data_IF_335065135473
#
_entry.id   IF_335065135473
#
_cell.length_a   1.000
_cell.length_b   1.000
_cell.length_c   1.000
_cell.angle_alpha   90.00
_cell.angle_beta   90.00
_cell.angle_gamma   90.00
#
_symmetry.space_group_name_H-M   'P 1'
#
loop_
_entity.id
_entity.type
_entity.pdbx_description
1 polymer ?
#
# COMPACT_ATOMS: atom_id res chain seq x y z
N UNK A 1 11.08 -4.96 17.66
CA UNK A 1 12.54 -4.02 17.91
C UNK A 1 12.69 -2.97 16.94
N UNK A 2 13.92 -1.78 17.70
CA UNK A 2 13.90 -1.31 16.09
C UNK A 2 14.45 -1.74 14.98
N UNK A 3 15.00 -2.63 14.28
CA UNK A 3 15.62 -3.67 13.43
C UNK A 3 13.92 -3.30 12.51
N UNK A 4 12.92 -3.91 13.26
CA UNK A 4 11.84 -3.88 12.63
C UNK A 4 10.73 -2.36 12.02
N UNK A 5 11.28 -1.56 12.88
CA UNK A 5 10.66 0.17 12.64
C UNK A 5 11.28 0.38 11.26
N UNK A 6 12.38 0.42 11.13
CA UNK A 6 13.69 0.84 10.13
C UNK A 6 13.29 -0.17 8.77
N UNK A 7 12.90 -1.29 8.84
CA UNK A 7 12.11 -2.10 8.02
C UNK A 7 11.05 -1.82 7.10
N UNK A 8 9.78 -1.43 8.62
CA UNK A 8 8.74 -1.01 8.06
C UNK A 8 9.16 0.07 6.81
N UNK A 9 9.88 1.08 7.58
CA UNK A 9 9.76 2.37 7.15
C UNK A 9 10.63 2.53 5.50
N UNK A 10 11.42 1.64 5.33
CA UNK A 10 12.43 1.53 4.40
C UNK A 10 11.13 0.72 2.75
N UNK A 11 10.39 0.00 3.87
CA UNK A 11 9.37 -0.69 2.79
C UNK A 11 8.18 0.50 2.45
N UNK A 12 7.85 1.57 3.48
CA UNK A 12 6.64 2.23 3.38
C UNK A 12 7.56 2.88 1.99
N UNK A 13 8.29 3.51 2.25
CA UNK A 13 9.14 4.62 1.51
C UNK A 13 9.14 4.08 -0.06
N UNK A 14 9.51 3.25 -0.11
CA UNK A 14 9.37 2.15 -1.65
C UNK A 14 8.13 2.14 -1.81
N UNK A 15 7.17 1.90 -1.40
CA UNK A 15 5.72 1.49 -1.72
C UNK A 15 5.57 2.72 -2.46
N UNK A 16 5.27 3.70 -1.71
CA UNK A 16 5.06 5.16 -1.65
C UNK A 16 5.50 5.38 -2.74
N UNK A 17 7.01 5.54 -3.57
CA UNK A 17 7.58 5.96 -4.45
C UNK A 17 7.01 5.31 -5.34
N UNK A 18 6.86 3.76 -5.25
CA UNK A 18 6.72 2.75 -6.77
C UNK A 18 4.88 3.40 -7.32
N UNK A 19 4.13 3.50 -5.98
CA UNK A 19 2.68 3.81 -6.06
C UNK A 19 2.64 4.99 -6.76
N UNK A 20 3.44 6.06 -6.48
CA UNK A 20 3.36 7.43 -7.44
C UNK A 20 3.96 7.08 -8.82
N UNK A 21 4.68 6.56 -8.95
CA UNK A 21 5.02 6.39 -10.28
C UNK A 21 4.08 5.54 -11.09
N UNK A 22 3.44 4.63 -10.70
CA UNK A 22 2.22 3.27 -11.23
C UNK A 22 3.19 2.29 -11.37
N UNK A 23 4.33 2.07 -10.98
CA UNK A 23 5.16 0.97 -10.77
C UNK A 23 5.17 -0.23 -10.17
N UNK A 24 3.95 -1.00 -10.77
CA UNK A 24 3.56 -2.28 -10.92
C UNK A 24 4.61 -3.83 -10.44
N UNK A 25 5.83 -3.23 -10.91
CA UNK A 25 7.14 -4.22 -10.48
C UNK A 25 8.07 -4.15 -9.62
N UNK A 26 8.08 -2.53 -9.43
CA UNK A 26 8.61 -2.06 -8.27
C UNK A 26 8.00 -2.40 -6.90
N UNK A 27 6.48 -2.40 -6.75
CA UNK A 27 5.55 -2.83 -5.90
C UNK A 27 6.04 -4.46 -5.66
N UNK A 28 5.59 -5.14 -6.94
CA UNK A 28 5.68 -6.61 -6.79
C UNK A 28 7.00 -7.53 -5.74
N UNK A 29 8.43 -6.43 -6.48
CA UNK A 29 9.26 -6.74 -5.97
C UNK A 29 9.59 -6.52 -4.38
N UNK A 30 8.73 -6.01 -3.28
CA UNK A 30 8.68 -5.85 -2.15
C UNK A 30 7.91 -7.07 -1.28
N UNK A 31 7.41 -7.89 -2.11
CA UNK A 31 6.64 -9.06 -1.69
C UNK A 31 7.80 -9.79 -1.46
N UNK A 32 7.28 -11.51 -0.61
CA UNK A 32 8.16 -12.79 -0.92
C UNK A 32 7.63 -13.20 -1.81
N UNK A 33 8.04 -14.71 -2.60
CA UNK A 33 7.18 -15.33 -3.79
C UNK A 33 6.06 -16.01 -3.69
N UNK A 34 5.62 -16.45 -1.90
CA UNK A 34 4.57 -16.99 -1.88
C UNK A 34 3.39 -16.10 -0.88
N UNK A 35 3.85 -14.28 -1.24
CA UNK A 35 3.31 -13.46 0.06
C UNK A 35 1.65 -13.57 -0.63
N UNK A 36 0.76 -13.31 0.39
CA UNK A 36 -0.58 -12.85 0.60
C UNK A 36 -0.67 -11.34 0.33
N UNK A 37 -1.81 -10.94 -0.11
CA UNK A 37 -2.45 -9.60 -1.08
C UNK A 37 -3.50 -10.03 -0.71
N UNK A 38 -4.56 -9.71 0.50
CA UNK A 38 -6.06 -8.71 0.50
C UNK A 38 -6.31 -7.31 0.11
N UNK A 39 -6.41 -6.90 -0.80
CA UNK A 39 -6.62 -5.92 -1.31
C UNK A 39 -7.96 -5.00 -1.12
N UNK A 40 -8.85 -5.36 -0.47
CA UNK A 40 -10.03 -4.98 0.30
C UNK A 40 -11.11 -6.66 1.46
N UNK A 41 -11.23 -6.30 2.05
CA UNK A 41 -11.36 -7.38 3.26
C UNK A 41 -12.60 -7.86 2.78
N UNK A 42 -13.28 -7.91 1.83
CA UNK A 42 -14.16 -8.70 1.26
C UNK A 42 -13.84 -9.24 -0.31
N UNK A 43 -12.79 -9.04 -0.65
CA UNK A 43 -12.66 -9.60 -2.19
C UNK A 43 -11.78 -11.07 -1.77
N UNK A 44 -11.46 -11.62 -3.19
CA UNK A 44 -10.67 -12.40 -2.91
C UNK A 44 -9.26 -12.09 -2.58
N UNK A 45 -8.43 -13.25 -2.16
CA UNK A 45 -7.09 -13.14 -1.67
C UNK A 45 -6.22 -13.45 -3.05
N UNK A 46 -5.26 -12.76 -3.17
CA UNK A 46 -4.35 -12.84 -4.42
C UNK A 46 -3.00 -13.26 -3.68
N UNK A 47 -2.59 -14.60 -4.82
CA UNK A 47 -1.31 -15.61 -3.77
C UNK A 47 0.09 -15.49 -4.92
N UNK A 48 0.70 -15.10 -4.19
CA UNK A 48 2.25 -15.09 -4.56
C UNK A 48 2.31 -14.25 -5.59
N UNK A 49 3.71 -13.59 -5.86
CA UNK A 49 4.11 -12.38 -6.00
C UNK A 49 4.10 -11.96 -7.56
N UNK A 50 3.72 -13.25 -8.38
CA UNK A 50 3.07 -12.90 -9.72
C UNK A 50 1.70 -12.54 -9.59
N UNK A 51 0.74 -13.13 -9.03
CA UNK A 51 -0.65 -12.75 -8.88
C UNK A 51 -0.91 -11.22 -8.38
N UNK A 52 0.23 -10.85 -7.25
CA UNK A 52 0.47 -9.62 -7.06
C UNK A 52 0.39 -8.76 -8.28
N UNK A 53 1.71 -8.86 -8.57
CA UNK A 53 1.83 -7.82 -10.25
C UNK A 53 0.90 -8.00 -10.87
N UNK A 54 -0.06 -8.58 -11.30
CA UNK A 54 -1.04 -8.85 -12.06
C UNK A 54 -2.10 -7.94 -11.79
N UNK A 55 -2.75 -8.42 -10.35
CA UNK A 55 -3.43 -7.23 -9.63
C UNK A 55 -2.92 -6.04 -9.77
N UNK A 56 -1.63 -5.26 -8.81
CA UNK A 56 -1.12 -4.22 -9.22
C UNK A 56 -1.05 -3.39 -10.58
N UNK A 57 -1.06 -4.37 -11.63
CA UNK A 57 -0.90 -3.56 -12.60
C UNK A 57 -2.39 -3.16 -13.44
N UNK A 58 -3.31 -3.62 -12.60
CA UNK A 58 -4.74 -3.17 -13.15
C UNK A 58 -5.44 -2.35 -12.11
N UNK A 59 -4.87 -2.19 -10.52
CA UNK A 59 -5.13 -1.25 -9.71
C UNK A 59 -4.19 0.16 -9.81
N UNK A 60 -3.03 0.25 -10.57
CA UNK A 60 -2.28 0.90 -11.03
C UNK A 60 -2.58 1.72 -12.31
N UNK A 61 -3.79 0.89 -13.04
CA UNK A 61 -4.05 1.37 -14.40
C UNK A 61 -5.34 2.98 -13.97
N UNK A 62 -4.69 3.76 -13.73
CA UNK A 62 -5.16 5.11 -13.52
C UNK A 62 -4.57 6.51 -13.93
N UNK A 63 -5.47 7.14 -14.69
CA UNK A 63 -5.15 8.36 -15.38
C UNK A 63 -3.71 9.02 -14.83
N UNK A 64 -3.69 9.18 -13.31
CA UNK A 64 -3.22 10.44 -13.20
C UNK A 64 -2.76 9.91 -11.19
N UNK A 65 -1.72 9.76 -10.20
CA UNK A 65 -1.67 9.58 -9.42
C UNK A 65 -1.13 11.02 -8.79
N UNK A 66 -2.03 11.80 -7.81
CA UNK A 66 -1.52 13.71 -7.40
C UNK A 66 -0.26 13.07 -6.69
N UNK A 67 -1.03 12.05 -5.49
CA UNK A 67 -0.27 12.23 -4.14
C UNK A 67 -0.60 10.58 -3.60
N UNK A 68 0.36 10.28 -2.89
CA UNK A 68 0.63 9.26 -2.23
C UNK A 68 0.98 9.43 -1.06
N UNK A 69 0.25 9.73 0.27
CA UNK A 69 1.15 9.87 1.52
C UNK A 69 0.67 7.97 2.68
N UNK A 70 1.47 7.93 3.47
CA UNK A 70 1.74 6.91 4.33
C UNK A 70 1.84 8.23 5.62
N UNK A 71 1.26 7.26 6.56
CA UNK A 71 1.62 8.20 8.26
C UNK A 71 2.64 7.68 9.06
N UNK A 72 3.13 7.51 10.02
CA UNK A 72 3.63 6.58 10.94
C UNK A 72 2.92 5.28 11.13
N UNK A 73 4.26 4.58 11.18
CA UNK A 73 3.61 3.18 10.86
C UNK A 73 3.44 2.77 12.64
N UNK A 74 2.65 2.05 12.98
CA UNK A 74 2.07 0.79 14.58
C UNK A 74 2.85 -0.24 14.11
N UNK A 75 4.16 -0.22 14.53
CA UNK A 75 4.53 -1.31 14.88
C UNK A 75 4.59 -2.34 16.20
N UNK A 76 4.73 -3.77 15.77
CA UNK A 76 4.51 -4.74 16.81
C UNK A 76 5.21 -6.41 16.53
N UNK A 77 6.09 -6.55 17.14
CA UNK A 77 6.75 -8.12 16.42
C UNK A 77 7.68 -7.90 14.69
N UNK A 78 6.89 -8.76 14.03
CA UNK A 78 7.34 -8.51 12.44
C UNK A 78 6.08 -8.07 11.78
N UNK A 79 5.10 -7.73 12.26
CA UNK A 79 3.55 -7.05 11.66
C UNK A 79 3.53 -5.44 11.45
N UNK A 80 2.99 -4.77 11.15
CA UNK A 80 2.94 -3.34 11.04
C UNK A 80 1.12 -2.75 10.45
N UNK A 81 0.91 -1.31 11.11
CA UNK A 81 -0.54 -1.36 10.57
C UNK A 81 0.28 0.49 10.00
N UNK A 82 -0.51 0.85 9.08
CA UNK A 82 0.38 2.12 8.29
C UNK A 82 -1.05 2.39 7.57
N UNK A 83 -1.95 3.80 8.07
CA UNK A 83 -2.69 4.54 7.38
C UNK A 83 -1.76 5.05 6.44
N UNK A 84 -2.73 5.19 4.85
CA UNK A 84 -2.55 6.35 3.80
C UNK A 84 -3.52 6.79 3.24
N UNK A 85 -3.39 7.85 2.45
CA UNK A 85 -4.02 8.99 1.62
C UNK A 85 -3.57 8.87 0.55
N UNK A 86 -4.28 8.90 -0.29
CA UNK A 86 -3.94 9.52 -2.00
C UNK A 86 -4.88 9.93 -2.65
N UNK A 87 -4.51 10.24 -3.30
CA UNK A 87 -5.37 11.04 -4.69
C UNK A 87 -5.22 11.22 -6.13
N UNK A 88 -5.56 10.21 -6.72
CA UNK A 88 -5.70 10.09 -8.64
C UNK A 88 -6.78 10.38 -9.13
N UNK A 89 -6.76 9.96 -10.25
CA UNK A 89 -7.56 10.32 -11.11
C UNK A 89 -7.92 8.59 -12.05
N UNK A 90 -9.25 8.41 -11.46
CA UNK A 90 -9.86 6.90 -12.12
C UNK A 90 -10.45 7.21 -13.33
N UNK A 91 -10.30 7.19 -14.70
CA UNK A 91 -10.35 7.45 -15.54
C UNK A 91 -10.66 9.03 -15.79
N UNK A 92 -11.86 9.33 -15.58
CA UNK A 92 -11.98 10.82 -15.83
C UNK A 92 -12.51 11.39 -14.78
N UNK A 93 -12.81 10.34 -13.78
CA UNK A 93 -13.20 11.19 -12.28
C UNK A 93 -12.04 11.33 -11.66
N UNK A 94 -11.72 12.70 -11.11
CA UNK A 94 -10.69 12.71 -9.50
C UNK A 94 -11.41 12.04 -8.44
N UNK A 95 -10.23 10.85 -7.72
CA UNK A 95 -10.75 10.53 -6.63
C UNK A 95 -9.96 10.59 -5.08
N UNK A 96 -10.43 9.91 -3.81
CA UNK A 96 -9.66 10.09 -2.99
C UNK A 96 -9.93 8.45 -2.33
N UNK A 97 -8.54 7.77 -2.62
CA UNK A 97 -9.04 6.92 -1.40
C UNK A 97 -7.84 7.09 -0.18
N UNK A 98 -8.71 6.66 1.06
CA UNK A 98 -8.31 6.62 2.60
C UNK A 98 -7.90 5.34 3.01
N UNK A 99 -7.01 4.82 3.53
CA UNK A 99 -6.85 3.46 4.29
C UNK A 99 -5.92 3.39 5.15
N UNK A 100 -6.04 1.92 5.44
CA UNK A 100 -4.87 1.41 6.37
C UNK A 100 -4.53 0.16 6.05
N UNK A 101 -3.07 -0.24 5.73
CA UNK A 101 -2.35 -1.37 5.48
C UNK A 101 -2.00 -2.23 6.61
N UNK A 102 -1.99 -3.73 6.94
CA UNK A 102 -1.77 -4.30 7.82
C UNK A 102 -0.84 -5.26 7.08
N UNK A 103 0.18 -5.14 7.03
CA UNK A 103 1.88 -5.85 6.79
C UNK A 103 2.23 -6.97 7.65
N UNK A 104 3.25 -7.59 6.96
CA UNK A 104 3.81 -8.77 7.83
C UNK A 104 5.00 -9.00 7.70
N UNK A 105 5.98 -9.18 8.04
CA UNK A 105 6.90 -8.64 6.73
C UNK A 105 7.85 -10.27 7.78
N UNK A 106 8.85 -10.99 6.48
CA UNK A 106 10.00 -12.11 6.77
C UNK A 106 10.94 -11.49 7.20
N UNK A 107 12.10 -11.85 7.68
CA UNK A 107 13.00 -11.90 8.59
C UNK A 107 14.19 -11.17 7.57
N UNK A 108 13.83 -11.67 5.91
CA UNK A 108 14.69 -11.33 4.86
C UNK A 108 14.39 -9.36 4.52
N UNK A 109 12.97 -8.61 5.28
CA UNK A 109 12.42 -7.52 4.88
C UNK A 109 11.41 -8.10 3.57
N UNK A 110 11.36 -8.58 3.65
CA UNK A 110 10.18 -8.54 2.15
C UNK A 110 8.92 -8.89 2.88
N UNK A 111 7.84 -8.28 2.07
CA UNK A 111 6.19 -8.54 2.95
C UNK A 111 6.11 -10.13 2.38
N UNK A 112 5.36 -11.04 3.32
CA UNK A 112 4.47 -11.76 3.07
C UNK A 112 3.26 -11.86 3.35
N UNK A 113 2.97 -10.76 3.99
CA UNK A 113 1.25 -10.85 3.49
C UNK A 113 0.76 -9.14 3.82
N UNK A 114 -0.08 -8.66 2.81
CA UNK A 114 -0.72 -7.34 2.98
C UNK A 114 -1.75 -7.60 3.54
N UNK A 115 -2.74 -6.90 4.20
CA UNK A 115 -4.43 -6.74 3.69
C UNK A 115 -4.60 -5.17 3.97
N UNK A 116 -4.95 -4.79 3.40
CA UNK A 116 -6.04 -3.41 3.36
C UNK A 116 -7.27 -2.80 3.51
N UNK A 117 -7.22 -1.98 4.18
CA UNK A 117 -8.97 -1.63 4.43
C UNK A 117 -8.74 -0.18 3.88
N UNK A 118 -9.63 0.22 3.12
CA UNK A 118 -10.17 1.43 2.53
C UNK A 118 -11.34 1.58 1.87
N UNK A 119 -11.57 3.17 1.68
CA UNK A 119 -12.45 3.60 1.29
C UNK A 119 -12.32 4.65 0.18
N UNK A 120 -12.99 4.80 -0.77
CA UNK A 120 -12.95 5.85 -1.65
C UNK A 120 -14.00 6.55 -1.91
N UNK A 121 -13.35 7.96 -2.18
CA UNK A 121 -14.68 9.10 -2.30
C UNK A 121 -14.54 9.87 -3.19
N UNK A 122 -15.73 10.43 -4.33
CA UNK A 122 -15.23 10.87 -4.96
C UNK A 122 -15.10 12.58 -4.90
N UNK A 123 -13.67 13.16 -5.99
CA UNK A 123 -13.38 14.37 -5.14
C UNK A 123 -11.46 14.44 -5.23
N UNK A 124 -11.24 15.40 -5.00
CA UNK A 124 -9.94 15.18 -4.23
C UNK A 124 -10.16 16.14 -3.11
N UNK A 125 -9.63 15.26 -1.89
CA UNK A 125 -9.91 15.40 -0.68
C UNK A 125 -8.36 15.39 0.03
N UNK A 126 -8.45 16.40 0.69
CA UNK A 126 -6.76 17.29 1.30
C UNK A 126 -7.01 16.19 2.43
N UNK A 127 -5.54 15.85 2.63
CA UNK A 127 -5.69 15.11 4.03
C UNK A 127 -5.48 15.80 5.71
N UNK A 128 -6.54 15.58 6.86
CA UNK A 128 -6.63 16.29 7.57
C UNK A 128 -4.69 16.60 8.45
N UNK A 129 -5.13 18.01 8.65
CA UNK A 129 -4.08 18.61 9.52
C UNK A 129 -3.30 17.66 10.66
N UNK A 130 -4.08 16.83 11.24
CA UNK A 130 -3.39 16.34 12.50
C UNK A 130 -3.64 15.07 12.17
N UNK A 131 -2.97 14.12 10.93
CA UNK A 131 -3.10 12.69 10.76
C UNK A 131 -2.04 12.61 10.50
N UNK A 132 -2.04 11.42 10.62
CA UNK A 132 -0.78 9.80 10.23
C UNK A 132 0.40 10.46 11.47
N UNK A 133 0.55 10.72 12.35
CA UNK A 133 1.26 10.72 14.03
C UNK A 133 1.74 9.77 14.81
#
# INVERSE_FOLDING_TARGET
MASTRLLVNRWIRSYTKAWLKKDAKAIASLFTEDATYHSHPFRPVTHGKKSILDYTLGALDVGQVYEVRFGKPVVEGSRAAVEYWTTMKEKVEDVTLAGCVMLHFAKNGLCRGLRDYWVLQTGKVQVPANWGH
#
